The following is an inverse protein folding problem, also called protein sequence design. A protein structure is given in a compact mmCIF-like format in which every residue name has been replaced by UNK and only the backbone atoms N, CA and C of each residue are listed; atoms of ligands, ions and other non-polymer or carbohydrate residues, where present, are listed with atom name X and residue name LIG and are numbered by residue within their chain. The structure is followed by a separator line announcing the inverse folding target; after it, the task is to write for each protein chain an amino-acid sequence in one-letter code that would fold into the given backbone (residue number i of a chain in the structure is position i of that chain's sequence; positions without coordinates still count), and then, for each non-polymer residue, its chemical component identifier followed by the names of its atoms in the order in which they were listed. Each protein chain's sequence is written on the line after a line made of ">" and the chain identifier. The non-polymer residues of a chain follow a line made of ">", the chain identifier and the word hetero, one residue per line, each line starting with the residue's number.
data_IF_434925788728
#
_entry.id   IF_434925788728
#
_cell.length_a   1.000
_cell.length_b   1.000
_cell.length_c   1.000
_cell.angle_alpha   90.00
_cell.angle_beta   90.00
_cell.angle_gamma   90.00
#
_symmetry.space_group_name_H-M   'P 1'
#
loop_
_entity.id
_entity.type
_entity.pdbx_description
1 polymer ?
#
# COMPACT_ATOMS: atom_id res chain seq x y z
N UNK A 1 -8.14 24.82 21.51
CA UNK A 1 -7.43 25.24 20.64
C UNK A 1 -7.26 24.76 19.16
N UNK A 2 -7.60 24.78 17.80
CA UNK A 2 -7.53 24.35 17.05
C UNK A 2 -6.75 22.33 16.71
N UNK A 3 -7.03 21.47 16.65
CA UNK A 3 -6.09 20.70 15.92
C UNK A 3 -5.71 20.44 14.97
N UNK A 4 -4.29 20.40 14.92
CA UNK A 4 -3.05 20.47 14.53
C UNK A 4 -2.74 19.34 13.48
N UNK A 5 -3.21 18.87 11.97
CA UNK A 5 -2.62 17.63 11.87
C UNK A 5 -1.45 18.30 10.47
N UNK A 6 -0.44 17.36 10.69
CA UNK A 6 0.35 17.91 10.15
C UNK A 6 0.94 16.98 8.84
N UNK A 7 1.26 16.76 7.86
CA UNK A 7 1.67 16.23 7.12
C UNK A 7 3.40 16.11 6.66
N UNK A 8 4.25 15.32 6.54
CA UNK A 8 5.34 15.87 6.44
C UNK A 8 5.56 14.99 4.68
N UNK A 9 7.05 15.50 3.64
CA UNK A 9 7.49 14.93 3.48
C UNK A 9 8.46 13.78 3.67
N UNK A 10 8.30 12.61 2.46
CA UNK A 10 8.49 11.30 2.90
C UNK A 10 10.07 11.96 2.07
N UNK A 11 11.51 11.54 2.71
CA UNK A 11 12.65 11.19 2.51
C UNK A 11 13.07 10.18 1.71
N UNK A 12 12.62 8.99 1.39
CA UNK A 12 12.61 7.94 0.55
C UNK A 12 11.29 7.51 0.04
N UNK A 13 10.46 7.90 -0.43
CA UNK A 13 9.14 8.28 -0.86
C UNK A 13 8.84 9.20 -1.55
N UNK A 14 8.01 9.01 -3.26
CA UNK A 14 7.51 9.69 -4.17
C UNK A 14 6.33 10.18 -3.48
N UNK A 15 5.73 9.29 -2.52
CA UNK A 15 4.28 9.81 -2.07
C UNK A 15 3.90 10.23 -1.51
N UNK A 16 2.70 11.28 -1.28
CA UNK A 16 2.52 11.81 0.11
C UNK A 16 1.72 11.15 0.73
N UNK A 17 1.70 11.49 2.44
CA UNK A 17 0.88 11.02 2.86
C UNK A 17 -0.81 11.10 2.90
N UNK A 18 -1.24 11.90 2.86
CA UNK A 18 -2.46 12.79 2.27
C UNK A 18 -2.45 13.80 0.97
N UNK A 19 -3.26 13.20 0.01
CA UNK A 19 -3.41 14.14 -1.13
C UNK A 19 -4.08 15.20 -0.81
N UNK A 20 -4.48 16.47 -1.65
CA UNK A 20 -5.46 17.28 -1.79
C UNK A 20 -6.98 16.89 -1.50
N UNK A 21 -7.53 15.47 -2.38
CA UNK A 21 -8.64 15.40 -2.43
C UNK A 21 -8.79 14.71 -1.32
N UNK A 22 -7.89 14.01 -0.20
CA UNK A 22 -8.32 13.32 0.79
C UNK A 22 -8.44 14.82 2.01
N UNK A 23 -7.48 15.43 1.80
CA UNK A 23 -8.06 17.18 2.66
C UNK A 23 -9.53 17.66 2.23
N UNK A 24 -9.98 17.39 1.18
CA UNK A 24 -11.63 17.76 0.81
C UNK A 24 -12.34 17.25 1.13
N UNK A 25 -12.33 15.89 1.43
CA UNK A 25 -12.85 14.74 2.13
C UNK A 25 -13.24 14.22 3.66
N UNK A 26 -12.00 15.02 4.78
CA UNK A 26 -11.72 14.57 5.83
C UNK A 26 -12.76 15.63 5.98
N UNK A 27 -14.05 15.73 6.50
CA UNK A 27 -14.31 16.95 7.60
C UNK A 27 -14.03 16.59 9.23
N UNK A 28 -13.05 16.96 9.30
CA UNK A 28 -12.21 16.84 10.98
C UNK A 28 -13.24 18.20 11.06
N UNK A 29 -13.82 18.53 12.10
CA UNK A 29 -14.50 19.79 12.50
C UNK A 29 -13.33 20.48 13.58
N UNK A 30 -13.20 21.14 13.54
CA UNK A 30 -12.11 22.07 14.24
C UNK A 30 -10.76 22.25 14.03
N UNK A 31 -10.21 21.06 12.75
CA UNK A 31 -8.84 20.74 12.60
C UNK A 31 -8.20 21.57 11.72
N UNK A 32 -6.96 22.24 11.34
CA UNK A 32 -6.36 22.55 10.70
C UNK A 32 -5.07 22.14 9.99
N UNK A 33 -5.67 21.95 8.82
CA UNK A 33 -4.25 20.88 7.89
C UNK A 33 -3.08 21.52 7.44
N UNK A 34 -1.90 21.34 8.25
CA UNK A 34 -0.78 21.80 7.65
C UNK A 34 -0.22 20.40 6.51
N UNK A 35 1.12 21.25 5.76
CA UNK A 35 1.29 20.50 4.82
C UNK A 35 3.21 21.06 4.60
N UNK A 36 3.98 20.16 4.71
CA UNK A 36 5.03 20.51 4.60
C UNK A 36 5.57 21.15 2.91
N UNK A 37 6.06 22.23 3.02
CA UNK A 37 6.98 22.62 1.77
C UNK A 37 6.86 21.28 0.42
N UNK A 38 6.57 21.18 -0.75
CA UNK A 38 6.90 20.57 -1.43
C UNK A 38 6.85 18.75 -1.13
N UNK A 39 5.77 18.72 -0.18
CA UNK A 39 5.70 17.27 0.54
C UNK A 39 4.95 16.47 -0.68
N UNK A 40 3.79 16.75 -1.57
CA UNK A 40 3.38 16.44 -2.73
C UNK A 40 3.90 16.38 -3.86
N UNK A 41 4.98 17.16 -3.88
CA UNK A 41 5.45 17.47 -5.63
C UNK A 41 6.15 16.34 -6.34
N UNK A 42 6.85 15.36 -5.93
CA UNK A 42 6.92 13.89 -6.32
C UNK A 42 5.92 13.15 -6.71
N UNK A 43 4.84 13.27 -5.94
CA UNK A 43 3.18 12.70 -6.47
C UNK A 43 2.60 12.90 -7.19
N UNK A 44 2.94 14.69 -7.67
CA UNK A 44 2.13 15.14 -9.07
C UNK A 44 1.42 16.40 -8.35
N UNK A 45 1.63 16.44 -6.93
CA UNK A 45 0.70 17.20 -6.42
C UNK A 45 1.54 18.26 -5.48
N UNK A 46 1.27 19.57 -6.18
CA UNK A 46 2.15 21.01 -5.97
C UNK A 46 1.53 21.67 -4.87
N UNK A 47 2.02 22.25 -4.20
CA UNK A 47 2.06 23.06 -3.00
C UNK A 47 0.52 23.93 -3.05
N UNK A 48 -0.23 24.75 -4.64
CA UNK A 48 -0.77 25.70 -4.50
C UNK A 48 -2.12 24.34 -5.06
N UNK A 49 -1.96 23.38 -4.97
CA UNK A 49 -2.85 22.05 -5.12
C UNK A 49 -4.13 22.15 -3.86
N UNK A 50 -2.84 22.74 -2.47
CA UNK A 50 -3.59 22.63 -1.18
C UNK A 50 -3.97 23.71 -1.04
N UNK A 51 -4.07 25.09 -1.74
CA UNK A 51 -4.01 26.27 -1.00
C UNK A 51 -5.88 25.98 -1.16
N UNK A 52 -6.16 26.90 0.21
CA UNK A 52 -7.38 26.93 0.65
C UNK A 52 -8.06 25.35 1.00
N UNK A 53 -7.01 24.26 1.36
CA UNK A 53 -7.31 23.29 1.84
C UNK A 53 -6.43 23.03 3.00
N UNK A 54 -5.34 23.02 3.19
CA UNK A 54 -4.31 23.27 4.18
C UNK A 54 -3.24 24.66 3.99
N UNK A 55 -2.33 24.55 4.93
CA UNK A 55 -1.49 25.94 5.16
C UNK A 55 -0.36 24.85 4.78
N UNK A 56 0.72 25.29 3.99
CA UNK A 56 1.99 25.23 4.07
C UNK A 56 2.79 25.53 5.13
N UNK A 57 3.47 25.27 5.13
CA UNK A 57 4.58 24.79 6.58
C UNK A 57 6.11 24.57 6.13
N UNK A 58 6.55 24.90 6.94
CA UNK A 58 8.07 24.03 7.01
C UNK A 58 8.31 22.96 8.38
N UNK A 59 8.55 21.88 7.67
CA UNK A 59 9.17 20.41 8.59
C UNK A 59 9.46 20.88 10.06
N UNK A 60 9.79 22.01 10.32
CA UNK A 60 10.18 22.44 11.81
C UNK A 60 9.28 22.82 12.46
N UNK A 61 8.37 23.61 12.24
CA UNK A 61 7.24 24.40 12.57
C UNK A 61 6.30 23.05 12.69
N UNK A 62 6.04 22.24 11.76
CA UNK A 62 4.82 20.85 11.69
C UNK A 62 5.65 19.74 13.20
N UNK A 63 6.93 19.69 13.25
CA UNK A 63 7.63 18.72 14.35
C UNK A 63 7.14 19.19 15.62
N UNK A 64 6.94 20.68 15.61
CA UNK A 64 7.22 21.12 17.38
C UNK A 64 5.77 21.20 17.38
N UNK A 65 4.57 21.86 16.48
CA UNK A 65 3.51 22.47 16.61
C UNK A 65 2.40 21.63 16.16
N UNK A 66 2.86 20.28 15.70
CA UNK A 66 1.34 19.91 15.05
C UNK A 66 1.09 18.57 15.76
N UNK A 67 -0.64 18.36 15.80
CA UNK A 67 -0.91 17.58 17.64
C UNK A 67 -0.79 16.58 17.07
N UNK A 68 -1.29 16.24 15.66
CA UNK A 68 -1.06 14.71 14.69
C UNK A 68 -0.15 14.86 13.82
N UNK A 69 0.95 14.04 13.56
CA UNK A 69 1.71 14.09 12.45
C UNK A 69 1.84 13.19 11.85
N UNK A 70 1.56 12.76 10.27
CA UNK A 70 1.14 11.70 9.61
C UNK A 70 2.13 11.76 8.74
N UNK A 71 2.91 10.05 8.19
CA UNK A 71 3.72 9.96 7.33
C UNK A 71 3.36 8.50 7.02
N UNK A 72 4.34 8.78 5.45
CA UNK A 72 3.78 6.99 5.12
C UNK A 72 5.00 6.48 5.63
N UNK A 73 6.20 6.89 5.93
CA UNK A 73 7.36 5.85 7.13
C UNK A 73 7.99 6.56 7.76
N UNK A 74 8.37 6.09 9.19
CA UNK A 74 8.61 6.86 10.18
C UNK A 74 9.71 7.74 9.57
N UNK A 75 9.98 9.09 10.37
CA UNK A 75 11.06 10.22 9.72
C UNK A 75 12.27 10.07 10.71
N UNK A 76 13.09 10.25 10.33
CA UNK A 76 14.70 10.36 11.30
C UNK A 76 14.63 10.54 12.39
N UNK A 77 15.58 9.58 13.46
CA UNK A 77 16.11 10.25 14.61
C UNK A 77 15.93 11.83 14.99
N UNK A 78 16.47 12.08 13.98
CA UNK A 78 16.26 13.87 14.22
C UNK A 78 15.54 14.49 14.53
N UNK A 79 14.06 13.94 13.48
CA UNK A 79 13.12 14.67 13.48
C UNK A 79 12.15 14.22 14.60
N UNK A 80 12.24 12.86 15.11
CA UNK A 80 11.81 12.23 15.83
C UNK A 80 12.10 13.00 17.56
N UNK A 81 13.17 13.37 17.35
CA UNK A 81 13.70 14.22 18.35
C UNK A 81 12.92 15.91 18.67
N UNK A 82 12.52 15.88 17.71
CA UNK A 82 12.00 17.12 17.77
C UNK A 82 10.49 17.22 17.89
N UNK A 83 9.86 16.18 17.79
CA UNK A 83 7.99 15.87 18.00
C UNK A 83 8.07 16.29 19.57
N UNK A 84 6.97 17.29 20.30
CA UNK A 84 6.63 17.44 21.46
C UNK A 84 5.91 16.02 21.67
N UNK A 85 6.28 16.16 22.88
CA UNK A 85 5.32 14.59 23.73
C UNK A 85 4.05 14.74 24.07
N UNK A 86 3.59 15.57 23.67
CA UNK A 86 1.96 15.71 23.15
C UNK A 86 1.77 15.07 21.78
N UNK A 87 2.27 15.18 21.31
CA UNK A 87 2.01 14.72 19.86
C UNK A 87 1.27 13.18 19.38
N UNK A 88 0.79 12.97 18.45
CA UNK A 88 0.56 11.31 17.77
C UNK A 88 1.01 11.59 16.54
N UNK A 89 1.85 10.62 16.58
CA UNK A 89 2.81 10.23 15.32
C UNK A 89 2.17 9.41 14.80
N UNK A 90 1.64 9.58 13.51
CA UNK A 90 0.60 8.07 12.61
C UNK A 90 1.65 7.61 11.33
N UNK A 91 2.39 6.79 11.28
CA UNK A 91 3.28 6.03 10.37
C UNK A 91 2.97 4.86 10.32
N UNK A 92 3.44 3.81 9.05
CA UNK A 92 3.78 2.48 8.68
C UNK A 92 5.17 2.09 9.90
N UNK A 93 5.43 1.65 10.83
CA UNK A 93 6.59 1.42 11.76
C UNK A 93 7.19 0.09 11.65
N UNK A 94 6.08 -0.77 11.00
CA UNK A 94 6.49 -2.38 11.37
C UNK A 94 7.44 -3.15 11.68
N UNK A 95 6.51 -3.42 13.11
CA UNK A 95 7.09 -3.88 13.88
C UNK A 95 7.76 -5.16 14.58
N UNK A 96 6.45 -6.13 13.09
CA UNK A 96 6.93 -7.42 12.68
C UNK A 96 8.28 -7.68 11.70
N UNK A 97 8.92 -6.66 11.02
CA UNK A 97 9.72 -6.48 10.77
C UNK A 97 11.05 -6.22 11.29
N UNK A 98 10.89 -5.34 12.32
CA UNK A 98 11.87 -4.41 13.73
C UNK A 98 11.38 -4.64 14.56
N UNK A 99 11.67 -5.82 15.91
CA UNK A 99 11.43 -6.13 17.06
C UNK A 99 11.61 -4.42 17.69
N UNK A 100 13.12 -4.25 17.34
CA UNK A 100 13.50 -2.93 17.90
C UNK A 100 13.06 -1.55 18.01
N UNK A 101 12.06 -1.78 16.83
CA UNK A 101 11.53 -0.51 16.82
C UNK A 101 10.27 -0.21 18.03
N UNK A 102 9.55 -0.57 18.72
CA UNK A 102 9.09 -0.71 19.96
C UNK A 102 9.76 -0.03 21.05
N UNK A 103 10.71 -0.75 21.33
CA UNK A 103 11.99 -0.17 22.15
C UNK A 103 12.34 1.60 21.81
N UNK A 104 12.93 1.53 20.58
CA UNK A 104 13.24 2.86 19.92
C UNK A 104 11.93 3.65 20.37
N UNK A 105 10.54 3.72 20.22
CA UNK A 105 9.73 4.62 20.23
C UNK A 105 9.39 4.87 21.66
N UNK A 106 9.62 4.07 22.32
CA UNK A 106 9.73 4.46 23.81
C UNK A 106 10.22 4.86 24.65
N UNK A 107 11.57 5.64 23.80
CA UNK A 107 12.39 6.89 24.15
C UNK A 107 12.10 8.21 23.62
N UNK A 108 10.95 8.45 22.79
CA UNK A 108 10.24 9.38 23.06
C UNK A 108 8.97 9.79 23.50
N UNK A 109 8.83 11.12 23.89
CA UNK A 109 7.23 11.47 24.84
C UNK A 109 6.16 11.27 24.01
N UNK A 110 6.30 11.28 22.85
CA UNK A 110 4.97 11.42 22.17
C UNK A 110 4.09 10.07 21.82
N UNK A 111 3.23 10.33 21.35
CA UNK A 111 2.27 8.33 21.12
C UNK A 111 2.57 8.17 19.62
N UNK A 112 2.85 7.03 19.63
CA UNK A 112 2.76 6.17 18.01
C UNK A 112 1.30 5.63 17.78
N UNK A 113 0.95 5.63 16.23
CA UNK A 113 0.49 4.38 15.71
C UNK A 113 0.61 4.03 14.29
N UNK A 114 1.13 2.63 14.58
CA UNK A 114 0.96 2.29 13.48
C UNK A 114 0.05 1.69 12.61
N UNK A 115 -0.41 1.92 11.10
CA UNK A 115 -0.99 1.92 9.73
C UNK A 115 -1.06 0.51 9.83
N UNK A 116 0.06 0.05 9.56
CA UNK A 116 0.17 -1.48 9.15
C UNK A 116 -0.14 -2.57 10.40
N UNK A 117 -0.11 -2.04 11.67
CA UNK A 117 -0.71 -2.81 12.23
C UNK A 117 -2.13 -3.04 12.96
N UNK A 118 -3.20 -2.35 11.49
CA UNK A 118 -4.74 -2.14 11.76
C UNK A 118 -5.14 -3.54 11.32
N UNK A 119 -6.15 -4.14 12.26
CA UNK A 119 -6.47 -5.40 12.52
C UNK A 119 -7.36 -5.57 11.57
N UNK A 120 -7.63 -6.89 10.23
CA UNK A 120 -8.45 -7.21 8.91
C UNK A 120 -9.09 -7.61 9.49
N UNK A 121 -10.50 -6.57 9.83
CA UNK A 121 -11.47 -6.64 10.00
C UNK A 121 -12.26 -6.06 8.96
N UNK A 122 -13.92 -6.61 8.44
CA UNK A 122 -14.57 -6.14 7.56
C UNK A 122 -14.58 -4.50 8.00
N UNK A 123 -14.66 -4.04 9.02
CA UNK A 123 -14.73 -2.85 9.93
C UNK A 123 -13.22 -2.37 9.37
N UNK A 124 -12.29 -2.26 9.29
CA UNK A 124 -10.89 -1.64 9.67
C UNK A 124 -10.82 -1.50 7.96
N UNK A 125 -11.37 -2.37 7.16
CA UNK A 125 -10.88 -3.00 5.47
C UNK A 125 -10.73 -1.35 4.47
N UNK A 126 -11.25 -0.60 4.80
CA UNK A 126 -10.62 0.99 4.17
C UNK A 126 -9.74 1.56 5.16
N UNK A 127 -9.28 0.78 5.74
CA UNK A 127 -7.97 1.58 6.10
C UNK A 127 -6.57 0.68 6.22
N UNK A 128 -6.89 -0.48 5.68
CA UNK A 128 -6.21 -0.91 5.03
C UNK A 128 -4.82 -0.82 4.01
N UNK A 129 -3.81 -0.41 4.81
CA UNK A 129 -2.69 0.69 3.89
C UNK A 129 -2.00 -0.84 3.48
N UNK A 130 -1.97 -1.75 3.85
CA UNK A 130 -0.83 -2.73 2.89
C UNK A 130 -1.66 -3.35 2.23
N UNK A 131 -2.93 -3.95 2.13
CA UNK A 131 -3.84 -4.48 0.71
C UNK A 131 -3.91 -3.40 -0.84
N UNK A 132 -4.20 -1.66 0.12
CA UNK A 132 -4.00 -0.70 -1.05
C UNK A 132 -2.72 -0.69 -1.70
N UNK A 133 -1.85 -0.97 -1.39
CA UNK A 133 -0.09 -0.99 -1.87
C UNK A 133 -0.12 -2.39 -2.51
N UNK A 134 -0.97 -3.83 -1.97
CA UNK A 134 -0.63 -4.71 -2.53
C UNK A 134 -1.38 -4.69 -4.01
N UNK A 135 -2.39 -4.22 -3.84
CA UNK A 135 -2.63 -4.16 -4.99
C UNK A 135 -2.46 -3.36 -6.11
N UNK A 136 -1.69 -2.32 -5.68
CA UNK A 136 -0.61 -1.48 -6.92
C UNK A 136 0.55 -2.39 -7.34
N UNK A 137 1.05 -2.96 -6.43
CA UNK A 137 1.79 -3.73 -6.55
C UNK A 137 1.89 -5.02 -7.63
N UNK A 138 0.28 -5.58 -7.75
CA UNK A 138 0.26 -6.78 -8.83
C UNK A 138 -0.46 -6.26 -9.72
N UNK A 139 -0.66 -5.01 -9.81
CA UNK A 139 -0.76 -3.95 -11.36
C UNK A 139 0.15 -4.10 -11.75
N UNK A 140 1.31 -2.95 -11.37
CA UNK A 140 2.71 -2.79 -11.65
C UNK A 140 3.25 -4.37 -12.04
N UNK A 141 3.21 -5.53 -11.65
CA UNK A 141 4.19 -6.31 -12.03
C UNK A 141 3.71 -6.84 -13.21
N UNK A 142 2.42 -6.82 -13.50
CA UNK A 142 1.74 -7.36 -14.75
C UNK A 142 2.26 -6.33 -15.88
N UNK A 143 2.40 -4.67 -15.37
CA UNK A 143 2.92 -4.07 -16.56
C UNK A 143 4.37 -4.10 -16.83
N UNK A 144 5.36 -4.42 -15.93
CA UNK A 144 6.55 -5.05 -16.30
C UNK A 144 6.60 -6.10 -16.25
N UNK A 145 5.74 -7.37 -16.04
CA UNK A 145 5.86 -8.43 -16.95
C UNK A 145 5.31 -8.08 -18.85
N UNK A 146 4.44 -7.50 -18.93
CA UNK A 146 3.88 -7.25 -20.37
C UNK A 146 4.87 -6.04 -21.11
N UNK A 147 5.12 -5.45 -20.76
CA UNK A 147 6.91 -4.43 -21.11
C UNK A 147 7.90 -5.03 -21.47
N UNK A 148 8.61 -6.41 -20.39
CA UNK A 148 9.82 -7.35 -20.88
C UNK A 148 9.53 -8.33 -21.72
N UNK A 149 7.98 -8.67 -22.01
CA UNK A 149 7.80 -9.94 -22.64
C UNK A 149 8.18 -9.37 -24.07
N UNK A 150 9.12 -10.34 -25.08
CA UNK A 150 9.01 -10.07 -26.44
C UNK A 150 8.11 -10.59 -27.08
N UNK A 151 6.64 -10.12 -26.60
CA UNK A 151 5.09 -11.10 -27.68
C UNK A 151 4.00 -10.49 -27.18
N UNK A 152 2.97 -10.27 -28.02
CA UNK A 152 1.85 -9.44 -27.44
C UNK A 152 0.84 -10.81 -26.10
N UNK A 153 0.39 -9.91 -24.89
CA UNK A 153 -0.16 -10.11 -24.10
C UNK A 153 -1.79 -10.67 -24.73
N UNK A 154 -2.73 -10.09 -25.86
CA UNK A 154 -3.38 -10.66 -26.29
C UNK A 154 -3.19 -11.45 -27.47
N UNK A 155 -4.16 -12.03 -28.09
CA UNK A 155 -4.69 -12.76 -29.29
C UNK A 155 -4.38 -11.36 -30.39
N UNK A 156 -3.86 -11.65 -31.49
CA UNK A 156 -3.24 -10.56 -32.44
C UNK A 156 -3.80 -11.39 -34.12
N UNK A 157 -5.03 -10.85 -34.49
CA UNK A 157 -4.98 -10.89 -35.97
C UNK A 157 -4.09 -10.28 -37.22
N UNK A 158 -3.52 -10.53 -38.47
CA UNK A 158 -2.50 -9.67 -38.47
C UNK A 158 -2.96 -10.50 -40.09
N UNK A 159 -2.64 -9.90 -41.17
CA UNK A 159 -2.53 -10.07 -42.85
C UNK A 159 -1.40 -11.28 -42.78
N UNK A 160 -0.72 -11.79 -41.62
CA UNK A 160 -0.08 -12.89 -42.14
C UNK A 160 -0.09 -13.81 -41.24
N UNK A 161 -1.23 -13.73 -39.89
CA UNK A 161 -1.66 -14.92 -39.80
C UNK A 161 -2.12 -14.57 -37.93
N UNK A 162 -2.27 -15.28 -37.45
CA UNK A 162 -2.96 -15.14 -35.73
C UNK A 162 -1.70 -15.35 -35.27
N UNK A 163 -1.49 -14.72 -34.04
CA UNK A 163 -0.50 -14.73 -32.41
C UNK A 163 -1.32 -14.97 -31.61
N UNK A 164 -0.73 -16.54 -30.98
CA UNK A 164 -1.76 -16.55 -29.85
C UNK A 164 -1.09 -15.99 -28.84
N UNK A 165 -2.06 -16.03 -27.51
CA UNK A 165 -1.81 -14.74 -26.23
C UNK A 165 -1.03 -15.07 -25.42
N UNK A 166 -0.41 -14.43 -24.63
CA UNK A 166 0.54 -14.93 -23.43
C UNK A 166 0.02 -15.85 -22.75
N UNK A 167 0.75 -16.95 -22.39
CA UNK A 167 0.16 -17.42 -20.84
C UNK A 167 1.00 -16.49 -19.26
N UNK A 168 0.05 -16.62 -18.90
CA UNK A 168 0.64 -15.87 -17.06
C UNK A 168 0.35 -16.80 -16.05
N UNK A 169 1.46 -17.48 -15.62
CA UNK A 169 1.27 -17.91 -14.02
C UNK A 169 1.48 -16.95 -12.52
N UNK A 170 0.21 -16.94 -12.17
CA UNK A 170 0.55 -16.03 -11.15
C UNK A 170 0.54 -16.85 -9.69
N UNK A 171 1.30 -16.76 -9.06
CA UNK A 171 1.77 -17.59 -7.77
C UNK A 171 1.42 -17.07 -6.86
N UNK A 172 0.62 -17.55 -5.96
CA UNK A 172 0.22 -16.47 -5.05
C UNK A 172 -1.10 -15.72 -5.06
N UNK A 173 -2.96 -16.32 -4.66
CA UNK A 173 -3.76 -15.70 -4.69
C UNK A 173 -4.41 -14.49 -3.83
N UNK A 174 -3.36 -14.18 -3.16
CA UNK A 174 -3.73 -12.89 -2.45
C UNK A 174 -4.05 -11.59 -2.87
N UNK A 175 -4.17 -10.50 -2.35
CA UNK A 175 -4.59 -8.79 -3.04
C UNK A 175 -4.28 -8.80 -4.62
N UNK A 176 -2.87 -8.68 -4.29
CA UNK A 176 -1.69 -8.54 -5.40
C UNK A 176 -1.69 -9.67 -6.49
N UNK A 177 -1.43 -10.64 -5.99
CA UNK A 177 -2.16 -11.74 -7.07
C UNK A 177 -3.10 -11.81 -8.01
N UNK A 178 -4.00 -11.48 -7.02
CA UNK A 178 -5.74 -11.30 -7.48
C UNK A 178 -5.82 -10.60 -8.66
N UNK A 179 -5.48 -9.01 -8.20
CA UNK A 179 -4.74 -7.77 -8.86
C UNK A 179 -4.55 -8.50 -9.85
N UNK A 180 -2.89 -8.45 -10.05
CA UNK A 180 -2.42 -9.81 -11.19
C UNK A 180 -3.06 -10.22 -12.11
N UNK A 181 -4.32 -11.30 -11.68
CA UNK A 181 -5.12 -12.03 -12.61
C UNK A 181 -5.67 -11.48 -13.45
N UNK A 182 -6.60 -9.89 -12.56
CA UNK A 182 -7.54 -9.56 -13.23
C UNK A 182 -6.99 -8.15 -14.23
N UNK A 183 -5.61 -7.69 -13.83
CA UNK A 183 -4.87 -7.30 -14.98
C UNK A 183 -4.48 -7.81 -16.06
N UNK A 184 -3.86 -8.70 -15.89
CA UNK A 184 -3.69 -9.88 -17.12
C UNK A 184 -4.67 -10.17 -18.24
N UNK A 185 -5.56 -10.49 -17.23
CA UNK A 185 -6.89 -11.27 -18.30
C UNK A 185 -7.38 -9.91 -18.94
N UNK A 186 -7.46 -8.56 -18.20
CA UNK A 186 -7.90 -7.49 -19.34
C UNK A 186 -6.75 -7.19 -19.92
N UNK A 187 -5.49 -7.14 -20.09
CA UNK A 187 -4.36 -7.07 -21.25
C UNK A 187 -4.68 -8.39 -22.30
N UNK A 188 -5.66 -9.42 -21.85
CA UNK A 188 -5.92 -10.44 -22.83
C UNK A 188 -5.27 -11.48 -22.89
N UNK A 189 -4.20 -11.87 -21.73
CA UNK A 189 -3.44 -13.14 -21.54
C UNK A 189 -4.29 -14.36 -21.26
N UNK A 190 -3.59 -15.66 -21.32
CA UNK A 190 -4.50 -16.89 -21.39
C UNK A 190 -4.24 -16.71 -19.50
N UNK A 191 -4.52 -16.67 -18.24
CA UNK A 191 -4.01 -16.80 -17.15
C UNK A 191 -4.44 -17.99 -16.69
N UNK A 192 -3.18 -18.38 -15.86
CA UNK A 192 -3.59 -19.64 -14.69
C UNK A 192 -2.94 -18.82 -13.22
N UNK A 193 -3.67 -19.46 -12.18
CA UNK A 193 -2.90 -19.39 -10.57
C UNK A 193 -2.59 -20.24 -10.08
N UNK A 194 -1.97 -20.18 -8.89
CA UNK A 194 -1.99 -21.32 -7.77
C UNK A 194 -1.82 -20.15 -6.52
N UNK A 195 -2.39 -20.92 -5.58
CA UNK A 195 -2.22 -20.54 -4.12
C UNK A 195 -2.51 -22.13 -3.29
N UNK A 196 -1.57 -21.83 -2.20
CA UNK A 196 -2.14 -23.18 -1.01
C UNK A 196 -3.41 -23.11 -0.05
N UNK A 197 -3.92 -21.94 -0.46
CA UNK A 197 -5.40 -21.92 0.09
C UNK A 197 -6.56 -22.06 -0.75
N UNK A 198 -6.77 -23.63 -0.37
CA UNK A 198 -8.17 -24.06 -1.22
C UNK A 198 -9.27 -22.85 -1.39
N UNK A 199 -9.86 -22.03 -0.67
CA UNK A 199 -10.34 -20.69 -0.56
C UNK A 199 -10.12 -19.98 -1.71
N UNK A 200 -8.77 -19.69 -2.42
CA UNK A 200 -8.84 -19.20 -2.82
C UNK A 200 -8.70 -18.81 -4.62
N UNK A 201 -9.39 -20.83 -4.77
CA UNK A 201 -9.72 -21.01 -5.91
C UNK A 201 -11.21 -20.25 -6.64
N UNK A 202 -11.81 -20.23 -5.47
CA UNK A 202 -13.45 -19.46 -6.35
C UNK A 202 -13.24 -18.14 -6.83
N UNK A 203 -12.34 -17.30 -5.87
CA UNK A 203 -11.72 -16.17 -6.01
C UNK A 203 -10.90 -16.11 -7.86
N UNK A 204 -9.99 -16.89 -7.93
CA UNK A 204 -9.28 -17.11 -9.13
C UNK A 204 -10.39 -17.00 -10.50
N UNK A 205 -10.95 -18.22 -9.74
CA UNK A 205 -12.26 -18.78 -11.06
C UNK A 205 -13.15 -17.50 -11.34
N UNK A 206 -13.46 -16.51 -10.63
CA UNK A 206 -13.97 -15.49 -10.90
C UNK A 206 -14.27 -14.55 -11.58
N UNK A 207 -12.40 -14.41 -11.45
CA UNK A 207 -11.79 -13.27 -12.49
C UNK A 207 -11.31 -13.79 -13.70
N UNK A 208 -12.14 -15.21 -13.92
CA UNK A 208 -11.96 -16.13 -15.14
C UNK A 208 -10.40 -16.87 -15.63
N UNK A 209 -9.65 -16.88 -14.25
CA UNK A 209 -8.32 -17.33 -14.66
C UNK A 209 -8.59 -18.89 -14.11
N UNK A 210 -7.40 -19.76 -14.68
CA UNK A 210 -7.58 -21.23 -14.43
C UNK A 210 -7.11 -21.24 -13.06
N UNK A 211 -7.24 -21.91 -12.38
CA UNK A 211 -6.84 -22.33 -11.10
C UNK A 211 -6.10 -23.79 -11.14
N UNK A 212 -4.54 -24.00 -10.69
CA UNK A 212 -4.12 -24.82 -10.81
C UNK A 212 -4.05 -25.78 -9.88
N UNK A 213 -4.32 -26.94 -9.45
CA UNK A 213 -3.91 -27.93 -8.41
C UNK A 213 -2.45 -28.74 -8.50
N UNK A 214 -2.26 -28.61 -7.04
CA UNK A 214 -0.23 -29.70 -7.12
C UNK A 214 -1.15 -30.33 -5.94
N UNK A 215 -1.12 -31.71 -6.57
CA UNK A 215 -1.03 -32.71 -5.74
C UNK A 215 -0.39 -33.00 -4.27
N UNK A 216 -0.77 -33.16 -3.19
CA UNK A 216 -0.17 -32.67 -2.25
C UNK A 216 0.32 -31.53 -1.57
N UNK A 217 -0.83 -30.65 -1.98
CA UNK A 217 -0.72 -28.90 -1.08
C UNK A 217 -1.45 -29.17 0.09
N UNK A 218 -1.42 -29.10 1.05
CA UNK A 218 -1.80 -28.93 2.20
C UNK A 218 -2.68 -27.57 2.39
N UNK A 219 -3.88 -27.58 2.87
CA UNK A 219 -4.50 -26.64 2.87
C UNK A 219 -4.83 -26.23 4.65
N UNK A 220 -3.66 -25.63 4.84
CA UNK A 220 -3.30 -24.79 5.97
C UNK A 220 -3.55 -23.35 6.01
N UNK A 221 -3.85 -22.90 6.75
CA UNK A 221 -5.15 -21.26 6.97
C UNK A 221 -4.08 -21.45 8.21
N UNK A 222 -3.27 -19.88 7.95
CA UNK A 222 -2.39 -19.04 9.23
C UNK A 222 -3.13 -17.99 9.67
N UNK A 223 -2.94 -17.50 10.81
CA UNK A 223 -3.97 -16.10 11.52
C UNK A 223 -3.38 -15.42 10.64
N UNK A 224 -4.63 -15.07 10.51
CA UNK A 224 -4.97 -13.44 9.68
C UNK A 224 -5.39 -13.91 8.05
N UNK A 225 -5.45 -15.50 7.93
CA UNK A 225 -5.47 -15.65 6.42
C UNK A 225 -4.68 -15.90 5.40
N UNK A 226 -3.25 -15.71 5.99
CA UNK A 226 -2.02 -16.47 5.53
C UNK A 226 -1.58 -17.05 4.92
N UNK A 227 -1.12 -17.80 3.90
CA UNK A 227 -0.16 -19.18 4.14
C UNK A 227 0.68 -19.31 4.83
N UNK A 228 0.48 -20.62 5.44
CA UNK A 228 1.80 -21.25 6.86
C UNK A 228 2.54 -21.48 5.86
N UNK A 229 4.03 -21.45 6.43
CA UNK A 229 5.30 -21.62 5.97
C UNK A 229 5.19 -23.38 6.08
N UNK A 230 5.51 -23.81 4.60
CA UNK A 230 5.20 -25.37 4.60
C UNK A 230 6.72 -25.91 4.19
N UNK A 231 6.93 -26.93 5.29
CA UNK A 231 8.42 -27.85 5.90
C UNK A 231 8.80 -28.42 4.42
N UNK A 232 9.96 -27.67 4.19
CA UNK A 232 10.47 -28.80 2.34
C UNK A 232 10.77 -29.52 2.93
N UNK A 233 9.74 -31.17 2.29
CA UNK A 233 10.48 -32.37 2.02
C UNK A 233 10.43 -32.30 0.37
#
# INVERSE_FOLDING_TARGET
>A
MSLIIGVLKENKDKRVAITPDNVKRSKIEDATGWIETGAGSEAGFNDAMYVGLAQTKSREAILKEANIIVTIFPPGETDLAQIHGEALLISQFRPYQDETVNGKLAQYPFKSLSMDMIPRTTLAQAMDVLSSMASIAGYKAVLLAAQNLPRYFPMMITSAGSIRPAKVLVIGAGVAGLQAIATSRKLGAIVEAFDVRSAAKEEVQSLGAKFVEVAGATDDKGAGGYAVQQSGE
#
